data_IF_662877784175
#
_entry.id   IF_662877784175
#
_cell.length_a   1.000
_cell.length_b   1.000
_cell.length_c   1.000
_cell.angle_alpha   90.00
_cell.angle_beta   90.00
_cell.angle_gamma   90.00
#
_symmetry.space_group_name_H-M   'P 1'
#
loop_
_entity.id
_entity.type
_entity.pdbx_description
1 polymer ?
#
# COMPACT_ATOMS: atom_id res chain seq x y z
N UNK A 1 4.22 -26.96 -3.61
CA UNK A 1 3.94 -25.28 -3.58
C UNK A 1 2.71 -24.99 -4.58
N UNK A 2 1.59 -24.47 -4.59
CA UNK A 2 1.28 -23.99 -5.33
C UNK A 2 1.17 -23.48 -6.70
N UNK A 3 0.63 -23.50 -7.90
CA UNK A 3 0.85 -23.04 -9.62
C UNK A 3 1.01 -21.73 -9.17
N UNK A 4 1.69 -20.75 -10.20
CA UNK A 4 1.10 -19.53 -10.38
C UNK A 4 -0.02 -19.01 -10.50
N UNK A 5 -1.15 -19.74 -11.05
CA UNK A 5 -2.43 -19.48 -11.22
C UNK A 5 -3.07 -19.84 -9.92
N UNK A 6 -2.73 -21.02 -9.24
CA UNK A 6 -3.53 -21.30 -8.01
C UNK A 6 -3.36 -20.17 -6.79
N UNK A 7 -2.01 -19.88 -6.93
CA UNK A 7 -1.75 -18.95 -5.86
C UNK A 7 -2.67 -17.51 -6.24
N UNK A 8 -2.99 -16.79 -7.51
CA UNK A 8 -3.34 -15.78 -7.81
C UNK A 8 -5.05 -16.18 -7.58
N UNK A 9 -5.27 -17.41 -7.57
CA UNK A 9 -7.19 -17.61 -7.35
C UNK A 9 -7.13 -17.90 -5.88
N UNK A 10 -5.95 -17.53 -5.45
CA UNK A 10 -6.44 -18.58 -3.86
C UNK A 10 -6.18 -16.76 -2.82
N UNK A 11 -5.41 -15.94 -3.49
CA UNK A 11 -5.18 -14.69 -2.63
C UNK A 11 -5.75 -13.69 -3.53
N UNK A 12 -5.96 -13.76 -4.55
CA UNK A 12 -6.74 -12.44 -5.05
C UNK A 12 -7.79 -11.77 -4.53
N UNK A 13 -8.91 -12.23 -4.18
CA UNK A 13 -10.03 -11.39 -3.07
C UNK A 13 -9.41 -10.96 -1.93
N UNK A 14 -8.85 -11.35 -1.51
CA UNK A 14 -8.14 -10.58 -0.23
C UNK A 14 -7.32 -9.32 -0.83
N UNK A 15 -6.21 -9.85 -1.64
CA UNK A 15 -5.33 -8.33 -1.68
C UNK A 15 -6.14 -7.55 -2.38
N UNK A 16 -7.42 -8.11 -3.13
CA UNK A 16 -8.19 -6.97 -4.20
C UNK A 16 -8.75 -5.88 -2.69
N UNK A 17 -9.23 -6.89 -1.77
CA UNK A 17 -9.84 -6.29 -0.71
C UNK A 17 -9.08 -5.51 -0.10
N UNK A 18 -7.58 -5.21 0.56
CA UNK A 18 -6.90 -4.44 0.88
C UNK A 18 -6.85 -3.46 0.39
N UNK A 19 -6.57 -3.33 -1.17
CA UNK A 19 -6.23 -2.31 -1.98
C UNK A 19 -7.48 -1.21 -1.85
N UNK A 20 -8.60 -1.85 -1.92
CA UNK A 20 -10.39 -0.76 -1.39
C UNK A 20 -10.01 -0.43 -0.02
N UNK A 21 -9.51 -1.00 0.97
CA UNK A 21 -9.12 -0.12 1.96
C UNK A 21 -8.40 0.78 2.41
N UNK A 22 -7.24 0.45 1.31
CA UNK A 22 -6.29 1.72 1.33
C UNK A 22 -6.93 2.69 0.13
N UNK A 23 -7.55 2.52 -0.59
CA UNK A 23 -8.49 3.57 -1.26
C UNK A 23 -9.35 4.41 -0.44
N UNK A 24 -9.75 3.47 0.00
CA UNK A 24 -10.63 4.46 1.27
C UNK A 24 -10.50 5.02 2.14
N UNK A 25 -8.83 4.71 2.34
CA UNK A 25 -8.34 5.12 3.76
C UNK A 25 -7.71 6.90 3.05
N UNK A 26 -7.41 6.65 1.88
CA UNK A 26 -6.95 7.90 0.92
C UNK A 26 -8.17 9.10 0.57
N UNK A 27 -9.23 8.19 0.05
CA UNK A 27 -10.47 9.52 0.13
C UNK A 27 -10.74 9.91 1.20
N UNK A 28 -11.19 9.16 2.50
CA UNK A 28 -11.49 9.47 3.48
C UNK A 28 -10.22 11.05 4.05
N UNK A 29 -9.08 10.52 3.81
CA UNK A 29 -7.89 11.80 3.46
C UNK A 29 -8.15 12.78 2.87
N UNK A 30 -8.14 12.40 1.45
CA UNK A 30 -8.94 13.81 0.83
C UNK A 30 -10.01 15.05 1.27
N UNK A 31 -11.24 14.03 1.79
CA UNK A 31 -12.32 14.76 2.26
C UNK A 31 -11.73 15.79 3.70
N UNK A 32 -10.90 14.63 4.37
CA UNK A 32 -10.55 15.48 5.60
C UNK A 32 -9.57 16.91 5.44
N UNK A 33 -9.19 17.11 4.53
CA UNK A 33 -8.17 18.35 3.94
C UNK A 33 -8.84 19.25 3.46
N UNK A 34 -9.81 18.79 2.34
CA UNK A 34 -10.87 19.54 2.31
C UNK A 34 -11.54 20.30 3.19
N UNK A 35 -12.05 19.63 4.72
CA UNK A 35 -12.85 20.15 5.59
C UNK A 35 -12.15 21.60 6.11
N UNK A 36 -10.26 20.98 6.37
CA UNK A 36 -9.59 21.14 7.38
C UNK A 36 -8.88 22.75 6.49
N UNK A 37 -9.30 22.81 5.20
CA UNK A 37 -8.61 23.69 4.34
C UNK A 37 -7.19 23.60 4.36
N UNK A 38 -6.36 22.60 4.56
CA UNK A 38 -5.06 22.21 4.33
C UNK A 38 -4.66 20.63 4.64
N UNK A 39 -3.52 20.32 4.15
CA UNK A 39 -3.12 19.41 4.40
C UNK A 39 -2.85 19.02 6.01
N UNK A 40 -2.52 17.94 6.69
CA UNK A 40 -1.96 17.90 8.19
C UNK A 40 -0.61 18.39 8.05
N UNK A 41 -0.35 18.71 9.19
CA UNK A 41 1.26 19.18 9.61
C UNK A 41 2.28 18.22 9.19
N UNK A 42 1.96 16.82 9.42
CA UNK A 42 3.11 15.55 9.53
C UNK A 42 2.13 14.84 8.15
N UNK A 43 2.69 14.90 6.98
CA UNK A 43 2.02 13.85 6.31
C UNK A 43 3.19 12.50 5.77
N UNK A 44 4.51 12.15 7.44
CA UNK A 44 5.15 11.08 6.66
C UNK A 44 4.88 9.60 6.29
N UNK A 45 3.59 9.62 7.02
CA UNK A 45 2.85 8.22 7.25
C UNK A 45 2.27 7.86 5.69
N UNK A 46 1.32 9.24 5.48
CA UNK A 46 1.15 9.11 3.79
C UNK A 46 1.96 8.71 2.87
N UNK A 47 3.22 9.23 2.99
CA UNK A 47 4.48 9.80 2.42
C UNK A 47 4.82 8.01 1.98
N UNK A 48 5.27 7.84 3.57
CA UNK A 48 5.50 6.13 2.96
C UNK A 48 4.31 5.26 2.57
N UNK A 49 3.23 5.33 2.68
CA UNK A 49 2.41 4.22 2.37
C UNK A 49 2.28 4.51 0.80
N UNK A 50 2.45 6.12 0.38
CA UNK A 50 2.44 5.82 -1.07
C UNK A 50 4.10 5.08 -1.62
N UNK A 51 5.00 5.25 -1.21
CA UNK A 51 6.55 4.80 -1.41
C UNK A 51 6.02 3.22 -1.35
N UNK A 52 5.31 3.03 -0.35
CA UNK A 52 5.21 1.43 -0.55
C UNK A 52 4.11 0.79 -1.72
N UNK A 53 2.96 1.51 -1.96
CA UNK A 53 2.35 1.30 -3.27
C UNK A 53 3.38 1.18 -4.74
N UNK A 54 4.19 2.42 -4.57
CA UNK A 54 4.89 2.43 -5.61
C UNK A 54 5.84 0.82 -5.97
N UNK A 55 6.40 0.78 -5.10
CA UNK A 55 7.08 -0.72 -5.01
C UNK A 55 6.29 -2.11 -5.34
N UNK A 56 4.77 -1.84 -4.53
CA UNK A 56 4.08 -3.04 -5.36
C UNK A 56 3.47 -2.98 -6.56
N UNK A 57 3.81 -1.71 -6.89
CA UNK A 57 3.02 -1.50 -8.96
C UNK A 57 3.97 -1.99 -9.82
N UNK A 58 5.58 -2.27 -9.16
CA UNK A 58 6.78 -2.89 -10.15
C UNK A 58 6.09 -4.02 -10.49
N UNK A 59 6.38 -4.37 -11.59
CA UNK A 59 5.71 -5.18 -12.21
C UNK A 59 6.72 -6.70 -12.34
N UNK A 60 8.01 -6.54 -12.51
CA UNK A 60 9.07 -7.74 -12.46
C UNK A 60 10.04 -7.01 -11.01
N UNK A 61 9.94 -7.91 -10.19
CA UNK A 61 11.23 -7.79 -9.20
C UNK A 61 11.88 -9.00 -9.15
N UNK A 62 12.80 -8.29 -9.00
CA UNK A 62 14.06 -9.65 -9.12
C UNK A 62 13.97 -10.81 -8.15
N UNK A 63 13.61 -10.07 -7.13
CA UNK A 63 13.34 -11.53 -6.17
C UNK A 63 11.84 -11.17 -5.60
N UNK A 64 11.42 -12.28 -5.15
CA UNK A 64 10.21 -12.74 -4.65
C UNK A 64 10.15 -12.10 -2.54
N UNK A 65 10.50 -11.07 -2.45
CA UNK A 65 10.70 -9.99 -1.26
C UNK A 65 10.08 -9.07 -1.30
N UNK A 66 9.13 -8.75 -1.98
CA UNK A 66 8.10 -7.16 -1.65
C UNK A 66 7.71 -7.16 -0.12
N UNK A 67 7.18 -7.95 0.64
CA UNK A 67 6.93 -7.91 2.02
C UNK A 67 7.79 -7.16 2.76
N UNK A 68 9.37 -8.10 2.43
CA UNK A 68 10.63 -7.76 3.65
C UNK A 68 10.91 -5.85 3.09
N UNK A 69 10.49 -5.90 1.75
CA UNK A 69 10.60 -4.45 1.74
C UNK A 69 10.58 -3.60 2.38
N UNK A 70 8.35 -3.91 1.91
CA UNK A 70 7.67 -3.47 2.48
C UNK A 70 7.91 -2.74 4.23
N UNK A 71 8.48 -3.71 4.81
CA UNK A 71 8.76 -4.06 6.30
C UNK A 71 9.81 -3.13 6.71
N UNK A 72 10.55 -2.73 6.39
CA UNK A 72 12.01 -1.89 5.93
C UNK A 72 11.02 -0.52 5.51
N UNK A 73 10.79 -0.22 4.40
CA UNK A 73 10.61 0.80 3.97
C UNK A 73 9.25 1.84 5.63
N UNK A 74 8.56 0.58 6.40
CA UNK A 74 7.40 0.90 7.14
C UNK A 74 8.70 1.40 8.70
N UNK A 75 9.58 0.64 8.45
CA UNK A 75 10.28 0.48 10.06
C UNK A 75 10.85 2.21 9.86
N UNK A 76 11.16 3.52 8.65
CA UNK A 76 12.16 4.32 8.39
C UNK A 76 11.38 5.36 9.39
N UNK A 77 9.78 5.17 10.08
CA UNK A 77 8.57 6.07 10.67
C UNK A 77 8.68 5.45 11.54
N UNK A 78 9.32 5.73 12.36
CA UNK A 78 9.66 4.99 14.06
C UNK A 78 9.70 6.06 14.49
#
# INVERSE_FOLDING_TARGET
MLSPKQTLDTYYLEARRDLLEVAALLDRYDEAVNRAGGPADDESRLKVLREAMEVLAQGDHPQPNRTELLLEHFSKIN
#
